data_IF_462488940573
#
_entry.id   IF_462488940573
#
_cell.length_a   1.000
_cell.length_b   1.000
_cell.length_c   1.000
_cell.angle_alpha   90.00
_cell.angle_beta   90.00
_cell.angle_gamma   90.00
#
_symmetry.space_group_name_H-M   'P 1'
#
loop_
_entity.id
_entity.type
_entity.pdbx_description
1 polymer ?
#
# COMPACT_ATOMS: atom_id res chain seq x y z
N UNK A 1 -9.56 -6.73 -18.73
CA UNK A 1 -9.76 -7.62 -17.83
C UNK A 1 -10.10 -8.36 -19.45
N UNK A 2 -10.22 -8.22 -20.59
CA UNK A 2 -10.38 -9.10 -21.96
C UNK A 2 -8.74 -9.29 -22.51
N UNK A 3 -7.96 -8.19 -22.74
CA UNK A 3 -6.56 -7.86 -22.95
C UNK A 3 -5.81 -8.74 -22.37
N UNK A 4 -6.04 -9.18 -20.43
CA UNK A 4 -5.68 -9.94 -20.05
C UNK A 4 -5.97 -11.31 -20.25
N UNK A 5 -6.81 -11.79 -20.40
CA UNK A 5 -7.63 -13.38 -20.48
C UNK A 5 -6.70 -13.56 -22.20
N UNK A 6 -6.85 -12.53 -22.88
CA UNK A 6 -6.36 -13.00 -24.48
C UNK A 6 -4.88 -13.39 -24.53
N UNK A 7 -4.19 -12.10 -23.64
CA UNK A 7 -2.31 -12.33 -23.68
C UNK A 7 -2.32 -13.63 -22.84
N UNK A 8 -2.29 -14.14 -21.90
CA UNK A 8 -2.58 -15.30 -21.27
C UNK A 8 -2.91 -16.61 -22.14
N UNK A 9 -4.16 -16.48 -22.74
CA UNK A 9 -4.63 -17.71 -23.59
C UNK A 9 -3.45 -17.64 -25.55
N UNK A 10 -2.76 -16.48 -25.61
CA UNK A 10 -2.07 -16.67 -26.43
C UNK A 10 -0.91 -17.33 -25.91
N UNK A 11 -0.41 -17.53 -24.59
CA UNK A 11 0.65 -18.05 -24.35
C UNK A 11 -0.11 -19.84 -23.51
N UNK A 12 -1.49 -20.20 -24.06
CA UNK A 12 -1.54 -21.36 -23.54
C UNK A 12 -2.06 -21.44 -22.30
N UNK A 13 -2.04 -20.19 -21.56
CA UNK A 13 -2.43 -20.17 -20.10
C UNK A 13 -4.23 -19.56 -20.25
N UNK A 14 -5.02 -20.75 -19.71
CA UNK A 14 -6.61 -20.61 -19.66
C UNK A 14 -6.86 -19.83 -18.22
N UNK A 15 -7.31 -18.71 -18.45
CA UNK A 15 -7.37 -17.47 -17.19
C UNK A 15 -8.88 -16.71 -17.13
N UNK A 16 -9.73 -16.69 -16.64
CA UNK A 16 -10.92 -15.87 -16.71
C UNK A 16 -10.79 -14.54 -15.08
N UNK A 17 -10.91 -13.41 -15.73
CA UNK A 17 -11.00 -12.45 -14.69
C UNK A 17 -12.48 -13.01 -13.71
N UNK A 18 -12.12 -13.12 -12.38
CA UNK A 18 -13.25 -13.44 -11.54
C UNK A 18 -13.81 -11.77 -10.64
N UNK A 19 -12.86 -10.93 -10.56
CA UNK A 19 -12.68 -9.57 -9.86
C UNK A 19 -12.13 -8.44 -10.16
N UNK A 20 -12.56 -7.44 -9.90
CA UNK A 20 -11.69 -6.34 -10.34
C UNK A 20 -11.59 -5.23 -9.06
N UNK A 21 -10.84 -5.00 -8.58
CA UNK A 21 -10.49 -3.90 -7.27
C UNK A 21 -9.91 -2.98 -7.77
N UNK A 22 -10.14 -1.81 -7.70
CA UNK A 22 -10.07 -0.14 -7.80
C UNK A 22 -9.43 -0.19 -6.75
N UNK A 23 -7.97 -0.06 -6.93
CA UNK A 23 -7.22 0.69 -5.68
C UNK A 23 -6.89 2.08 -5.83
N UNK A 24 -6.29 2.77 -5.27
CA UNK A 24 -5.76 4.06 -5.49
C UNK A 24 -4.65 4.23 -6.37
N UNK A 25 -3.50 3.51 -6.44
CA UNK A 25 -2.89 3.26 -6.82
C UNK A 25 -2.39 2.51 -8.30
N UNK A 26 -3.32 1.28 -7.96
CA UNK A 26 -2.95 -0.13 -8.51
C UNK A 26 -4.70 -0.35 -8.75
N UNK A 27 -5.08 -1.05 -10.46
CA UNK A 27 -6.14 -1.97 -10.12
C UNK A 27 -5.64 -3.08 -10.13
N UNK A 28 -6.34 -4.16 -8.96
CA UNK A 28 -5.76 -5.59 -9.62
C UNK A 28 -7.17 -6.26 -10.36
N UNK A 29 -6.85 -7.44 -10.90
CA UNK A 29 -7.23 -8.28 -11.50
C UNK A 29 -7.34 -9.16 -10.99
N UNK A 30 -8.08 -9.83 -10.06
CA UNK A 30 -8.48 -11.18 -9.94
C UNK A 30 -8.39 -12.38 -10.66
N UNK A 31 -7.76 -13.60 -11.02
CA UNK A 31 -8.09 -14.20 -11.89
C UNK A 31 -8.15 -15.96 -11.51
N UNK A 32 -9.45 -16.67 -11.90
CA UNK A 32 -9.15 -18.28 -11.71
C UNK A 32 -8.33 -18.59 -13.14
N UNK A 33 -7.32 -19.62 -12.74
CA UNK A 33 -6.55 -20.27 -13.88
C UNK A 33 -6.74 -21.83 -13.80
N UNK A 34 -7.28 -22.01 -14.76
CA UNK A 34 -7.02 -23.57 -15.35
C UNK A 34 -6.34 -24.68 -13.86
N UNK A 35 -7.00 -25.56 -13.57
CA UNK A 35 -5.86 -26.42 -12.22
C UNK A 35 -4.70 -26.86 -13.74
N UNK A 36 -4.03 -27.27 -12.63
CA UNK A 36 -2.80 -27.48 -13.29
C UNK A 36 -1.82 -27.18 -14.06
N UNK A 37 -1.74 -25.47 -13.96
CA UNK A 37 -1.11 -24.26 -14.91
C UNK A 37 -0.26 -24.32 -13.94
N UNK A 38 0.91 -24.14 -13.77
CA UNK A 38 2.47 -24.01 -13.04
C UNK A 38 2.54 -22.27 -13.10
N UNK A 39 2.33 -21.81 -11.52
CA UNK A 39 1.93 -20.18 -11.73
C UNK A 39 3.31 -19.66 -11.57
N UNK A 40 4.45 -20.48 -11.83
CA UNK A 40 6.15 -19.25 -12.06
C UNK A 40 5.56 -19.25 -13.63
N UNK A 41 4.90 -20.05 -14.90
CA UNK A 41 4.54 -19.48 -16.30
C UNK A 41 3.82 -18.12 -16.14
N UNK A 42 3.13 -18.22 -15.47
CA UNK A 42 1.99 -16.23 -15.21
C UNK A 42 3.02 -15.46 -14.94
N UNK A 43 4.09 -15.58 -13.52
CA UNK A 43 4.76 -14.80 -12.95
C UNK A 43 5.97 -14.61 -14.13
N UNK A 44 6.07 -15.27 -15.25
CA UNK A 44 7.49 -14.78 -16.06
C UNK A 44 6.82 -14.06 -17.35
N UNK A 45 5.59 -14.29 -17.31
CA UNK A 45 4.86 -13.45 -18.35
C UNK A 45 4.02 -11.51 -17.57
N UNK A 46 4.84 -11.64 -17.00
CA UNK A 46 4.46 -10.22 -16.27
C UNK A 46 4.86 -9.18 -17.15
N UNK A 47 6.07 -9.12 -17.77
CA UNK A 47 7.04 -8.07 -19.19
C UNK A 47 6.01 -7.92 -20.23
N UNK A 48 5.17 -9.32 -20.78
CA UNK A 48 4.70 -9.45 -22.50
C UNK A 48 3.17 -8.83 -21.19
N UNK A 49 2.57 -9.14 -20.65
CA UNK A 49 0.93 -8.29 -19.51
C UNK A 49 1.67 -6.78 -19.78
N UNK A 50 2.50 -6.51 -19.07
CA UNK A 50 2.72 -4.71 -19.37
C UNK A 50 2.69 -4.00 -20.32
N UNK A 51 3.51 -5.13 -21.50
CA UNK A 51 3.24 -4.48 -23.03
C UNK A 51 1.94 -4.21 -23.73
N UNK A 52 1.12 -5.94 -23.22
CA UNK A 52 -0.09 -5.92 -24.13
C UNK A 52 -1.25 -4.69 -23.25
N UNK A 53 -0.94 -4.62 -21.86
CA UNK A 53 -1.53 -3.53 -21.09
C UNK A 53 -1.33 -2.13 -21.60
N UNK A 54 -0.41 -1.86 -22.26
CA UNK A 54 0.49 -0.48 -22.07
C UNK A 54 0.57 -0.19 -21.03
N UNK A 55 1.29 -0.53 -19.84
CA UNK A 55 1.33 -0.20 -18.36
C UNK A 55 1.91 1.09 -18.04
N UNK A 56 1.37 1.81 -17.81
CA UNK A 56 2.35 3.28 -17.45
C UNK A 56 3.64 3.72 -17.09
N UNK A 57 4.02 2.37 -16.30
CA UNK A 57 5.56 2.42 -15.54
C UNK A 57 6.22 1.34 -16.45
N UNK A 58 5.69 0.49 -17.55
CA UNK A 58 6.21 -0.29 -17.84
C UNK A 58 6.21 -1.47 -17.24
N UNK A 59 5.77 -1.54 -16.18
CA UNK A 59 5.55 -2.64 -15.44
C UNK A 59 4.68 -3.24 -14.51
N UNK A 60 4.47 -4.54 -14.31
CA UNK A 60 2.86 -5.16 -13.47
C UNK A 60 3.76 -6.33 -12.32
N UNK A 61 3.02 -6.36 -11.52
CA UNK A 61 3.30 -7.16 -10.56
C UNK A 61 2.33 -8.00 -10.40
N UNK A 62 2.36 -9.52 -10.28
CA UNK A 62 2.18 -10.34 -10.62
C UNK A 62 2.33 -11.27 -8.80
N UNK A 63 0.96 -11.37 -8.24
CA UNK A 63 0.91 -12.14 -6.97
C UNK A 63 -0.02 -13.48 -7.12
N UNK A 64 1.23 -14.50 -7.05
CA UNK A 64 0.52 -15.44 -7.53
C UNK A 64 0.84 -16.80 -6.31
N UNK A 65 -0.33 -17.40 -5.54
CA UNK A 65 -1.56 -17.10 -5.39
C UNK A 65 -1.55 -15.57 -4.33
N UNK A 66 -2.74 -15.09 -4.45
CA UNK A 66 -3.22 -14.15 -3.48
C UNK A 66 -2.81 -14.79 -2.32
N UNK A 67 -3.04 -14.07 -1.35
CA UNK A 67 -2.72 -14.66 0.01
C UNK A 67 -4.14 -14.80 0.60
N UNK A 68 -4.50 -15.77 1.09
CA UNK A 68 -5.48 -16.80 1.75
C UNK A 68 -6.52 -16.55 0.48
N UNK A 69 -6.12 -16.90 -0.91
CA UNK A 69 -7.19 -17.17 -2.11
C UNK A 69 -6.49 -18.20 -2.96
N UNK A 70 -7.58 -19.08 -3.81
CA UNK A 70 -7.17 -19.55 -4.98
C UNK A 70 -7.32 -18.99 -5.87
N UNK A 71 -6.42 -17.53 -6.15
CA UNK A 71 -6.64 -16.89 -7.12
C UNK A 71 -5.14 -15.82 -7.41
N UNK A 72 -5.25 -15.70 -8.69
CA UNK A 72 -4.09 -14.91 -9.17
C UNK A 72 -4.26 -13.28 -9.21
N UNK A 73 -3.58 -12.89 -8.85
CA UNK A 73 -3.26 -11.37 -8.87
C UNK A 73 -2.80 -10.73 -9.77
N UNK A 74 -3.00 -9.93 -10.80
CA UNK A 74 -2.73 -8.77 -11.87
C UNK A 74 -2.48 -7.31 -10.88
N UNK A 75 -1.87 -7.15 -10.64
CA UNK A 75 -1.73 -5.03 -10.69
C UNK A 75 -1.18 -4.38 -11.65
N UNK A 76 -1.85 -3.70 -12.09
CA UNK A 76 -1.76 -3.07 -13.24
C UNK A 76 -1.72 -1.48 -12.32
N UNK A 77 -1.03 -0.77 -12.59
CA UNK A 77 -0.84 0.76 -12.38
C UNK A 77 -1.36 1.80 -12.95
N UNK A 78 -2.19 2.52 -11.66
CA UNK A 78 -3.33 3.36 -12.60
C UNK A 78 -2.76 4.58 -13.40
N UNK A 79 -3.38 5.12 -14.65
CA UNK A 79 -2.25 5.83 -15.51
C UNK A 79 -2.20 7.38 -14.38
N UNK A 80 -3.59 7.53 -13.99
CA UNK A 80 -3.78 8.47 -12.94
C UNK A 80 -4.16 8.37 -11.68
N UNK A 81 -3.23 7.58 -10.81
CA UNK A 81 -3.29 7.20 -9.16
C UNK A 81 -3.70 8.41 -8.42
N UNK A 82 -4.63 8.04 -7.60
CA UNK A 82 -5.62 8.89 -6.61
C UNK A 82 -4.76 9.07 -5.30
N UNK A 83 -4.61 10.14 -4.99
CA UNK A 83 -3.94 10.68 -3.64
C UNK A 83 -4.69 10.22 -2.72
N UNK A 84 -4.36 9.56 -1.50
CA UNK A 84 -4.55 9.42 -0.45
C UNK A 84 -4.35 10.30 0.66
N UNK A 85 -5.48 11.22 1.00
CA UNK A 85 -5.32 12.21 1.62
C UNK A 85 -5.22 12.01 3.70
N UNK A 86 -4.09 12.41 4.32
CA UNK A 86 -4.08 11.66 5.63
C UNK A 86 -5.22 12.13 6.45
N UNK A 87 -5.90 12.98 5.90
CA UNK A 87 -7.22 13.34 6.59
C UNK A 87 -8.22 12.55 6.30
N UNK A 88 -8.53 11.72 5.11
CA UNK A 88 -9.40 10.62 4.54
C UNK A 88 -8.92 9.60 5.61
N UNK A 89 -7.68 9.29 5.76
CA UNK A 89 -7.24 8.15 6.49
C UNK A 89 -7.56 8.17 7.99
N UNK A 90 -6.99 9.33 8.83
CA UNK A 90 -7.51 8.83 10.16
C UNK A 90 -8.97 9.27 10.37
N UNK A 91 -9.79 9.65 9.11
CA UNK A 91 -10.92 9.70 9.25
C UNK A 91 -11.68 8.86 9.14
N UNK A 92 -11.42 7.98 9.00
CA UNK A 92 -11.73 6.44 8.80
C UNK A 92 -12.26 5.50 9.71
N UNK A 93 -13.15 5.06 9.59
CA UNK A 93 -13.43 4.06 10.85
C UNK A 93 -12.88 2.74 11.25
N UNK A 94 -11.92 2.60 10.16
CA UNK A 94 -11.26 1.63 10.61
C UNK A 94 -10.12 2.07 11.41
N UNK A 95 -9.92 3.73 11.27
CA UNK A 95 -8.55 4.43 12.08
C UNK A 95 -9.34 4.81 13.39
N UNK A 96 -10.28 5.46 13.26
CA UNK A 96 -11.10 5.15 14.75
C UNK A 96 -11.62 5.02 15.71
N UNK A 97 -12.23 3.58 15.37
CA UNK A 97 -12.41 2.34 16.31
C UNK A 97 -11.40 1.31 16.30
N UNK A 98 -10.13 2.15 15.95
CA UNK A 98 -8.83 0.59 16.05
C UNK A 98 -8.84 0.47 17.75
N UNK A 99 -8.81 -0.62 18.21
CA UNK A 99 -8.58 -0.74 19.47
C UNK A 99 -6.80 -1.08 19.63
N UNK A 100 -6.02 -0.17 19.18
CA UNK A 100 -4.80 -0.23 18.98
C UNK A 100 -3.87 0.61 20.01
N UNK A 101 -2.71 -0.28 20.63
CA UNK A 101 -1.63 0.93 21.68
C UNK A 101 -1.22 2.09 20.54
N UNK A 102 -0.78 1.89 20.11
CA UNK A 102 0.04 3.13 18.97
C UNK A 102 -0.55 2.80 17.36
N UNK A 103 -1.65 3.39 16.97
CA UNK A 103 -2.32 2.93 16.04
C UNK A 103 -1.47 3.97 14.34
N UNK A 104 -1.30 3.79 13.79
CA UNK A 104 -0.92 3.97 12.31
C UNK A 104 -1.78 3.97 10.87
N UNK A 105 -2.01 5.12 10.87
CA UNK A 105 -2.96 5.08 9.37
C UNK A 105 -1.85 5.14 8.08
N UNK A 106 -1.48 4.17 7.29
CA UNK A 106 -0.73 4.12 6.24
C UNK A 106 -1.10 4.43 5.00
N UNK A 107 -2.42 4.73 4.90
CA UNK A 107 -2.90 4.94 3.60
C UNK A 107 -3.98 4.01 3.18
N UNK A 108 -4.16 3.48 1.98
CA UNK A 108 -5.48 2.30 1.82
C UNK A 108 -5.00 1.07 0.93
N UNK A 109 -5.39 0.32 1.13
CA UNK A 109 -5.65 -1.14 0.37
C UNK A 109 -5.70 -1.48 -0.93
N UNK A 110 -5.20 -2.28 -2.20
CA UNK A 110 -5.77 -2.13 -3.20
C UNK A 110 -7.47 -2.67 -3.28
N UNK A 111 -7.74 -3.15 -1.97
CA UNK A 111 -9.72 -2.77 -2.26
C UNK A 111 -10.29 -1.77 -1.70
N UNK A 112 -9.13 -0.35 -1.54
CA UNK A 112 -9.57 0.87 -0.87
C UNK A 112 -9.88 1.02 0.40
N UNK A 113 -9.63 0.03 1.60
CA UNK A 113 -9.62 0.37 2.19
C UNK A 113 -8.30 0.62 3.67
N UNK A 114 -8.72 1.66 3.95
CA UNK A 114 -7.70 1.99 4.93
C UNK A 114 -6.71 1.35 5.65
N UNK A 115 -5.74 0.97 5.60
CA UNK A 115 -4.85 0.04 6.33
C UNK A 115 -4.28 0.70 7.92
N UNK A 116 -4.49 0.00 8.51
CA UNK A 116 -4.03 0.79 9.97
C UNK A 116 -3.29 -0.22 10.85
N UNK A 117 -2.07 -0.41 11.42
CA UNK A 117 -1.20 -1.30 12.35
C UNK A 117 -1.11 -0.26 13.78
N UNK A 118 -0.86 -1.33 14.36
CA UNK A 118 -0.37 -0.70 15.27
C UNK A 118 1.26 -0.91 15.99
N UNK A 119 1.80 0.18 15.77
CA UNK A 119 3.06 0.24 16.32
C UNK A 119 3.97 -0.22 17.15
N UNK A 120 3.21 -0.40 18.62
CA UNK A 120 3.44 -0.96 19.61
C UNK A 120 3.75 -2.24 19.51
N UNK A 121 3.19 -3.13 17.99
CA UNK A 121 3.59 -3.86 18.30
C UNK A 121 4.21 -4.51 17.58
N UNK A 122 5.47 -3.79 16.52
CA UNK A 122 6.42 -3.66 15.98
C UNK A 122 7.81 -3.04 17.00
N UNK A 123 8.51 -4.11 17.65
CA UNK A 123 9.55 -3.46 18.52
C UNK A 123 10.68 -2.32 17.49
N UNK A 124 10.39 -2.48 16.30
CA UNK A 124 11.31 -1.50 15.33
C UNK A 124 10.90 -1.60 14.08
N UNK A 125 10.91 -0.02 13.56
CA UNK A 125 10.69 0.07 12.26
C UNK A 125 11.19 0.57 11.79
N UNK A 126 11.77 0.46 10.07
CA UNK A 126 12.75 0.60 8.85
C UNK A 126 11.91 1.21 8.17
N UNK A 127 12.37 2.42 8.05
CA UNK A 127 11.26 2.94 6.58
C UNK A 127 12.72 3.84 5.51
N UNK A 128 13.19 3.14 4.56
CA UNK A 128 13.69 3.39 3.39
C UNK A 128 12.86 4.05 2.39
N UNK A 129 13.53 4.86 1.66
CA UNK A 129 13.33 4.97 0.17
C UNK A 129 14.40 5.54 -0.89
N UNK A 130 14.71 5.98 -1.71
CA UNK A 130 15.16 7.20 -2.75
C UNK A 130 14.36 8.45 -2.73
N UNK A 131 15.24 8.93 -3.03
CA UNK A 131 14.62 10.91 -2.80
C UNK A 131 12.98 10.98 -3.76
N UNK A 132 12.13 11.53 -3.48
CA UNK A 132 11.25 11.83 -4.22
C UNK A 132 9.82 10.29 -3.75
N UNK A 133 10.08 9.00 -3.28
CA UNK A 133 9.83 8.07 -2.90
C UNK A 133 8.35 8.19 -1.79
N UNK A 134 8.73 9.06 -1.46
CA UNK A 134 7.53 9.65 -0.02
C UNK A 134 7.73 8.91 1.59
N UNK A 135 9.29 8.92 1.30
CA UNK A 135 10.14 8.48 3.08
C UNK A 135 9.38 9.42 4.10
N UNK A 136 9.84 10.76 3.76
CA UNK A 136 9.41 11.83 4.35
C UNK A 136 8.24 12.05 4.73
N UNK A 137 6.81 11.52 3.16
CA UNK A 137 5.73 11.74 3.86
C UNK A 137 4.96 10.52 4.71
N UNK A 138 6.12 9.41 4.03
CA UNK A 138 5.40 8.11 5.61
C UNK A 138 5.80 8.51 6.72
N UNK A 139 6.81 9.25 7.12
CA UNK A 139 7.28 9.53 8.13
C UNK A 139 6.39 10.56 9.15
N UNK A 140 6.13 12.07 8.50
CA UNK A 140 4.93 12.89 8.71
C UNK A 140 3.47 11.88 9.07
N UNK A 141 2.93 11.08 7.72
CA UNK A 141 1.96 10.42 8.37
C UNK A 141 2.10 9.10 9.61
N UNK A 142 2.79 8.65 10.05
CA UNK A 142 3.22 8.03 11.48
C UNK A 142 3.23 9.39 12.43
N UNK A 143 3.81 10.17 12.15
CA UNK A 143 3.40 11.26 13.39
C UNK A 143 2.48 11.89 13.73
N UNK A 144 1.93 12.22 12.36
CA UNK A 144 0.22 12.64 12.93
C UNK A 144 -0.61 12.08 13.20
N UNK A 145 -0.26 10.49 12.72
CA UNK A 145 -1.14 9.43 13.53
C UNK A 145 -1.35 9.26 14.59
N UNK A 146 -0.12 9.02 15.24
CA UNK A 146 0.14 9.43 16.83
C UNK A 146 -0.71 10.40 17.39
N UNK A 147 -0.01 11.64 16.88
CA UNK A 147 -1.08 13.05 17.87
C UNK A 147 -2.52 13.48 17.83
N UNK A 148 -3.12 12.43 16.60
CA UNK A 148 -4.36 12.18 16.77
C UNK A 148 -4.94 11.84 17.44
N UNK A 149 -4.48 10.14 17.82
CA UNK A 149 -5.13 9.14 18.96
C UNK A 149 -4.71 9.27 20.04
N UNK A 150 -3.33 9.57 20.51
CA UNK A 150 -2.62 9.67 22.21
C UNK A 150 -2.78 11.15 22.75
N UNK A 151 -3.03 11.12 23.65
CA UNK A 151 -2.57 12.73 24.61
C UNK A 151 -1.18 12.25 25.25
N UNK A 152 -0.73 13.71 25.15
CA UNK A 152 0.67 14.11 25.75
C UNK A 152 0.88 13.02 26.89
N UNK A 153 0.20 12.68 27.76
CA UNK A 153 0.16 12.11 29.09
C UNK A 153 0.56 10.65 28.78
N UNK A 154 0.50 10.23 27.28
CA UNK A 154 0.08 8.52 27.48
C UNK A 154 1.20 8.65 26.25
N UNK A 155 2.04 9.45 25.57
CA UNK A 155 2.85 9.40 24.41
C UNK A 155 3.92 10.62 24.61
N UNK A 156 4.92 10.18 25.11
CA UNK A 156 6.14 10.96 24.63
C UNK A 156 7.10 10.83 23.06
N UNK A 157 7.96 11.73 22.62
CA UNK A 157 8.22 11.43 21.38
C UNK A 157 9.80 11.99 21.57
N UNK A 158 10.90 11.06 20.93
CA UNK A 158 12.24 11.91 20.88
C UNK A 158 12.26 12.01 19.40
N UNK A 159 12.52 13.04 18.52
CA UNK A 159 12.68 13.16 17.56
C UNK A 159 14.36 13.69 17.03
N UNK A 160 15.09 12.69 16.48
CA UNK A 160 16.40 12.87 15.71
C UNK A 160 16.22 13.18 14.23
N UNK A 161 16.54 14.68 14.16
CA UNK A 161 17.02 14.84 12.81
C UNK A 161 17.90 15.51 12.24
N UNK A 162 18.98 14.48 11.86
CA UNK A 162 20.53 15.21 11.54
C UNK A 162 20.52 16.60 10.75
N UNK A 163 19.41 16.06 9.59
CA UNK A 163 19.83 16.75 8.62
C UNK A 163 18.98 18.18 8.79
N UNK A 164 17.90 18.54 9.64
CA UNK A 164 17.38 19.55 10.14
C UNK A 164 16.15 19.92 9.00
N UNK A 165 15.33 19.27 7.95
CA UNK A 165 14.76 19.03 7.34
C UNK A 165 13.63 18.43 7.29
N UNK A 166 13.46 17.07 7.74
CA UNK A 166 12.01 16.51 7.73
C UNK A 166 11.39 17.07 9.32
N UNK A 167 11.51 17.22 10.20
CA UNK A 167 11.27 17.13 11.19
C UNK A 167 10.49 18.75 11.68
N UNK A 168 11.04 19.48 10.79
CA UNK A 168 11.26 21.02 11.69
C UNK A 168 9.48 21.66 12.07
N UNK A 169 8.67 20.72 11.27
CA UNK A 169 6.97 20.96 11.48
C UNK A 169 6.52 20.93 12.65
N UNK A 170 7.64 19.88 13.08
CA UNK A 170 7.09 19.22 14.90
C UNK A 170 7.68 19.93 16.06
N UNK A 171 8.93 21.07 15.43
CA UNK A 171 9.24 21.65 16.63
C UNK A 171 8.16 22.62 17.74
N UNK A 172 7.07 22.57 16.80
CA UNK A 172 5.49 23.49 17.91
C UNK A 172 5.27 22.23 18.82
N UNK A 173 5.29 21.41 18.58
CA UNK A 173 4.23 20.25 19.62
C UNK A 173 5.83 20.06 20.86
N UNK A 174 6.55 20.71 20.95
CA UNK A 174 7.62 20.19 21.94
C UNK A 174 7.40 20.42 23.15
N UNK A 175 6.20 21.48 23.30
CA UNK A 175 5.80 21.42 24.84
C UNK A 175 4.78 20.27 25.44
N UNK A 176 4.21 19.28 24.56
CA UNK A 176 3.78 18.86 24.88
C UNK A 176 3.91 17.78 24.37
N UNK A 177 4.28 17.06 23.94
CA UNK A 177 4.61 15.28 23.11
C UNK A 177 6.31 14.84 23.21
N UNK A 178 6.89 16.20 23.10
CA UNK A 178 8.24 16.04 23.22
C UNK A 178 9.03 15.34 24.67
N UNK A 179 9.69 14.39 24.82
CA UNK A 179 10.42 13.69 26.10
C UNK A 179 11.57 15.03 26.34
#
# INVERSE_FOLDING_TARGET
AQIIENTLDSFGIKARVAEVNFGPAVTQYALEITKGTRLSKITSLSTDLALALAAPTGQIRVEAPIAGRSLVGIEVPNPNPDIVSMHTAISSKAFQEAEMELPLALGKTITNETYTIDLAKMPHLLMAGATGQGKSVGLNAILVSLLYRKHPSELKLVLVDPKKVELTLFNKVVRHFLA
#
